data_IF_677810106611
#
_entry.id   IF_677810106611
#
_cell.length_a   1.000
_cell.length_b   1.000
_cell.length_c   1.000
_cell.angle_alpha   90.00
_cell.angle_beta   90.00
_cell.angle_gamma   90.00
#
_symmetry.space_group_name_H-M   'P 1'
#
loop_
_entity.id
_entity.type
_entity.pdbx_description
1 polymer ?
#
# COMPACT_ATOMS: atom_id res chain seq x y z
N UNK A 1 9.93 11.07 -5.22
CA UNK A 1 10.01 9.73 -4.22
C UNK A 1 9.42 9.62 -3.07
N UNK A 2 8.39 8.94 -2.66
CA UNK A 2 7.87 8.78 -1.60
C UNK A 2 7.05 7.99 -1.40
N UNK A 3 6.47 7.67 0.38
CA UNK A 3 6.16 6.48 0.77
C UNK A 3 4.80 6.49 1.24
N UNK A 4 3.69 5.97 1.28
CA UNK A 4 2.56 5.82 1.52
C UNK A 4 2.63 5.09 3.26
N UNK A 5 2.41 5.59 4.12
CA UNK A 5 2.39 5.00 5.60
C UNK A 5 1.37 4.43 5.70
N UNK A 6 1.42 3.20 6.52
CA UNK A 6 0.71 1.83 6.98
C UNK A 6 0.42 1.92 7.78
N UNK A 7 -0.81 1.68 8.54
CA UNK A 7 -0.45 1.52 10.41
C UNK A 7 -1.13 0.18 10.25
N UNK A 8 0.31 -0.19 10.95
CA UNK A 8 -0.49 -2.39 11.26
C UNK A 8 -1.45 -2.68 12.45
N UNK A 9 -1.87 -3.30 12.41
CA UNK A 9 -2.88 -3.76 14.16
C UNK A 9 -1.85 -3.74 15.09
N UNK A 10 -0.37 -3.80 15.24
CA UNK A 10 0.23 -4.15 16.73
C UNK A 10 0.71 -2.27 17.03
N UNK A 11 0.12 -1.58 16.12
CA UNK A 11 0.20 -0.25 16.77
C UNK A 11 1.70 0.61 15.87
N UNK A 12 2.21 -0.55 15.02
CA UNK A 12 3.66 0.01 14.38
C UNK A 12 3.12 0.29 12.87
N UNK A 13 3.97 0.78 12.53
CA UNK A 13 3.73 1.60 10.86
C UNK A 13 5.07 0.77 9.93
N UNK A 14 4.63 0.68 8.21
CA UNK A 14 5.51 0.40 7.62
C UNK A 14 5.73 1.49 6.70
N UNK A 15 6.53 1.48 5.45
CA UNK A 15 6.25 2.38 4.11
C UNK A 15 6.10 1.70 2.98
N UNK A 16 5.29 2.09 2.31
CA UNK A 16 5.37 1.45 1.13
C UNK A 16 5.26 2.41 -0.17
N UNK A 17 6.32 1.81 -0.50
CA UNK A 17 7.01 3.03 -2.14
C UNK A 17 5.83 3.47 -2.85
N UNK A 18 6.04 4.56 -3.16
CA UNK A 18 4.76 4.82 -4.42
C UNK A 18 5.47 5.29 -5.69
N UNK A 19 6.67 4.86 -5.92
CA UNK A 19 7.40 4.98 -7.04
C UNK A 19 7.10 3.69 -7.78
N UNK A 20 7.25 4.00 -9.25
CA UNK A 20 7.43 2.53 -10.49
C UNK A 20 6.37 1.80 -9.45
N UNK A 21 5.11 1.97 -9.49
CA UNK A 21 4.35 1.20 -9.27
C UNK A 21 3.42 0.76 -10.56
N UNK A 22 3.64 -0.52 -10.82
CA UNK A 22 2.23 -0.70 -12.16
C UNK A 22 1.03 -1.30 -12.27
N UNK A 23 0.62 -1.77 -10.85
CA UNK A 23 -0.80 -2.22 -10.20
C UNK A 23 -0.42 -2.38 -8.84
N UNK A 24 -2.01 -1.79 -8.18
CA UNK A 24 -2.79 -2.63 -7.20
C UNK A 24 -3.68 -3.37 -7.00
N UNK A 25 -3.69 -4.38 -6.40
CA UNK A 25 -4.92 -5.09 -6.52
C UNK A 25 -5.54 -5.80 -5.05
N UNK A 26 -6.42 -6.25 -4.91
CA UNK A 26 -6.77 -6.84 -3.88
C UNK A 26 -7.75 -8.23 -4.15
N UNK A 27 -7.12 -9.16 -3.53
CA UNK A 27 -7.40 -10.76 -3.86
C UNK A 27 -6.92 -11.66 -2.62
N UNK A 28 -8.67 -11.82 -2.44
CA UNK A 28 -8.57 -12.89 -1.24
C UNK A 28 -8.86 -11.67 0.16
N UNK A 29 -8.90 -10.66 0.53
CA UNK A 29 -8.78 -9.77 1.11
C UNK A 29 -7.40 -9.08 1.82
N UNK A 30 -6.42 -9.61 1.09
CA UNK A 30 -5.11 -8.98 0.82
C UNK A 30 -4.96 -7.90 -0.32
N UNK A 31 -4.01 -7.08 -0.17
CA UNK A 31 -3.48 -6.51 -1.43
C UNK A 31 -2.03 -6.70 -1.86
N UNK A 32 -2.30 -6.65 -3.19
CA UNK A 32 -0.85 -7.08 -3.88
C UNK A 32 -0.77 -5.55 -4.93
N UNK A 33 0.53 -5.05 -4.16
CA UNK A 33 1.23 -3.91 -5.17
C UNK A 33 2.47 -4.34 -6.30
N UNK A 34 2.23 -4.50 -7.24
CA UNK A 34 3.17 -5.13 -8.25
C UNK A 34 3.87 -4.00 -8.74
N UNK A 35 5.15 -3.51 -8.58
CA UNK A 35 6.23 -2.70 -8.79
C UNK A 35 6.99 -3.39 -10.40
N UNK A 36 6.89 -2.28 -10.95
CA UNK A 36 7.76 -2.02 -12.49
C UNK A 36 9.29 -2.60 -12.59
N UNK A 37 9.38 -2.61 -11.08
CA UNK A 37 11.23 -2.80 -10.86
C UNK A 37 10.98 -4.93 -10.61
N UNK A 38 10.42 -5.41 -10.66
CA UNK A 38 9.77 -6.84 -11.07
C UNK A 38 9.83 -7.73 -9.51
N UNK A 39 9.33 -6.84 -8.31
CA UNK A 39 8.54 -7.48 -7.33
C UNK A 39 7.39 -7.20 -6.96
N UNK A 40 6.59 -7.47 -5.95
CA UNK A 40 5.70 -7.10 -4.98
C UNK A 40 5.68 -6.90 -3.66
N UNK A 41 5.03 -5.82 -3.25
CA UNK A 41 4.63 -6.21 -1.46
C UNK A 41 3.26 -6.90 -1.44
N UNK A 42 2.84 -7.44 -0.52
CA UNK A 42 1.62 -7.86 0.29
C UNK A 42 1.64 -7.41 1.09
N UNK A 43 -0.04 -6.84 1.09
CA UNK A 43 -0.44 -6.19 2.72
C UNK A 43 -1.41 -6.86 2.70
N UNK A 44 -0.95 -7.91 3.76
CA UNK A 44 -1.65 -8.74 4.54
C UNK A 44 -2.60 -8.53 5.65
N UNK A 45 -4.35 -8.95 5.01
CA UNK A 45 -5.18 -7.68 6.09
C UNK A 45 -6.06 -8.85 6.79
N UNK A 46 -5.14 -9.92 6.72
CA UNK A 46 -6.17 -11.54 7.30
C UNK A 46 -7.55 -11.45 6.91
N UNK A 47 -7.50 -11.47 5.38
CA UNK A 47 -8.99 -11.29 4.87
C UNK A 47 -9.80 -10.36 4.88
N UNK A 48 -9.34 -9.23 5.38
CA UNK A 48 -10.57 -8.22 5.81
C UNK A 48 -10.23 -6.77 5.18
N UNK A 49 -9.32 -6.78 3.94
CA UNK A 49 -9.53 -5.62 3.12
C UNK A 49 -10.67 -5.87 1.62
N UNK A 50 -10.53 -4.66 1.18
CA UNK A 50 -11.43 -4.90 0.18
C UNK A 50 -11.15 -3.81 -0.74
N UNK A 51 -11.79 -3.65 -1.82
CA UNK A 51 -11.27 -3.01 -3.29
C UNK A 51 -11.65 -1.33 -2.91
N UNK A 52 -12.56 -1.21 -1.92
CA UNK A 52 -12.05 0.42 -1.08
C UNK A 52 -10.81 1.02 -0.87
N UNK A 53 -10.15 -0.15 0.17
CA UNK A 53 -8.73 -0.09 0.29
C UNK A 53 -7.92 -0.21 -0.64
N UNK A 54 -8.21 -0.63 -1.99
CA UNK A 54 -7.29 -0.59 -3.07
C UNK A 54 -7.04 1.34 -3.40
N UNK A 55 -8.37 1.76 -3.50
CA UNK A 55 -8.67 2.96 -3.69
C UNK A 55 -7.65 3.95 -2.66
N UNK A 56 -8.00 3.58 -1.50
CA UNK A 56 -7.35 4.44 -0.44
C UNK A 56 -5.65 4.47 -0.88
N UNK A 57 -5.25 3.21 -1.05
CA UNK A 57 -3.93 3.60 -1.48
C UNK A 57 -3.49 4.20 -2.68
N UNK A 58 -4.21 4.12 -3.74
CA UNK A 58 -3.84 4.58 -4.59
C UNK A 58 -4.28 6.02 -5.01
N UNK A 59 -4.88 6.47 -4.11
CA UNK A 59 -5.23 8.10 -3.74
C UNK A 59 -4.10 8.54 -2.95
N UNK A 60 -3.57 7.82 -2.47
CA UNK A 60 -2.26 8.35 -1.10
C UNK A 60 -1.43 8.44 -2.18
N UNK A 61 -1.06 7.40 -3.15
CA UNK A 61 0.07 7.30 -3.68
C UNK A 61 -0.25 8.37 -5.07
N UNK A 62 -0.81 9.14 -5.48
CA UNK A 62 -1.22 10.03 -6.07
C UNK A 62 -1.30 11.45 -5.47
N UNK A 63 -1.65 11.61 -4.50
CA UNK A 63 -1.24 12.88 -3.39
C UNK A 63 0.61 13.17 -3.39
N UNK A 64 1.33 11.62 -3.27
CA UNK A 64 2.68 11.93 -2.66
C UNK A 64 3.01 11.72 -4.44
N UNK A 65 2.73 11.77 -5.35
CA UNK A 65 3.21 11.89 -6.58
C UNK A 65 2.72 13.19 -7.67
N UNK A 66 2.05 14.02 -6.95
CA UNK A 66 1.55 15.42 -7.21
C UNK A 66 2.94 16.19 -7.26
N UNK A 67 2.56 17.56 -8.15
CA UNK A 67 3.90 18.58 -8.40
C UNK A 67 4.40 18.93 -7.07
N UNK A 68 3.41 19.15 -6.01
CA UNK A 68 3.65 19.78 -4.73
C UNK A 68 3.31 18.67 -3.65
N UNK A 69 3.38 17.47 -4.23
CA UNK A 69 2.83 16.50 -3.12
C UNK A 69 3.97 16.11 -1.50
N UNK A 70 3.23 15.27 -0.75
CA UNK A 70 4.32 15.29 0.17
C UNK A 70 5.16 13.94 0.15
N UNK A 71 6.18 13.73 0.70
CA UNK A 71 7.26 12.68 0.78
C UNK A 71 6.64 11.68 1.40
N UNK A 72 5.51 11.51 2.46
CA UNK A 72 5.02 10.84 2.77
C UNK A 72 3.38 10.91 3.28
N UNK A 73 2.78 10.22 3.18
CA UNK A 73 1.44 10.42 2.81
C UNK A 73 0.46 8.76 3.75
N UNK A 74 -0.15 9.16 4.95
CA UNK A 74 -0.72 8.58 5.37
C UNK A 74 -1.76 7.44 4.81
N UNK A 75 -1.95 6.39 4.96
CA UNK A 75 -3.63 5.74 4.13
C UNK A 75 -3.80 4.36 5.74
N UNK A 76 -5.14 4.99 5.94
CA UNK A 76 -5.70 4.24 6.87
C UNK A 76 -6.99 3.33 6.26
N UNK A 77 -6.81 2.06 6.54
CA UNK A 77 -7.73 0.91 5.19
C UNK A 77 -8.58 0.51 6.27
N UNK A 78 -9.52 0.27 5.77
CA UNK A 78 -10.84 -0.06 6.44
C UNK A 78 -10.29 -1.32 7.45
N UNK A 79 -9.80 -2.21 6.97
CA UNK A 79 -9.07 -3.38 7.57
C UNK A 79 -8.04 -3.18 8.44
N UNK A 80 -7.64 -4.28 9.43
CA UNK A 80 -6.68 -4.49 10.62
C UNK A 80 -5.42 -5.01 9.16
N UNK A 81 -4.28 -4.19 9.65
CA UNK A 81 -3.13 -5.04 8.77
C UNK A 81 -2.09 -5.45 9.48
N UNK A 82 -2.04 -7.04 8.87
CA UNK A 82 -0.96 -7.85 9.81
C UNK A 82 0.38 -8.04 9.85
N UNK A 83 0.55 -7.40 8.28
CA UNK A 83 1.94 -7.45 7.94
C UNK A 83 2.30 -7.18 6.57
N UNK A 84 3.41 -6.78 6.33
CA UNK A 84 3.62 -6.26 4.83
C UNK A 84 4.69 -6.54 4.64
N UNK A 85 4.94 -7.63 3.36
CA UNK A 85 6.13 -8.09 2.59
C UNK A 85 6.28 -8.03 1.32
N UNK A 86 7.74 -8.33 1.25
CA UNK A 86 8.47 -7.72 -0.07
C UNK A 86 8.82 -8.80 -0.35
N UNK A 87 8.50 -8.99 -1.93
CA UNK A 87 8.78 -10.49 -2.17
C UNK A 87 9.13 -10.48 -3.93
N UNK A 88 10.43 -10.70 -4.65
CA UNK A 88 10.16 -11.03 -5.94
C UNK A 88 9.02 -11.93 -6.84
N UNK A 89 8.67 -11.46 -7.48
CA UNK A 89 7.50 -11.98 -8.74
C UNK A 89 8.24 -13.15 -9.33
#
# INVERSE_FOLDING_TARGET
>A
MGYVKLLKADAKFDLLSADNVGSVKVSGGDIIVQYLSGYKVTIDGAGTLVQNDVELIIDAMDKINGASGPGIFPATLSGLIASVTAASL
#
